data_IF_459061791578
#
_entry.id   IF_459061791578
#
_cell.length_a   1.000
_cell.length_b   1.000
_cell.length_c   1.000
_cell.angle_alpha   90.00
_cell.angle_beta   90.00
_cell.angle_gamma   90.00
#
_symmetry.space_group_name_H-M   'P 1'
#
loop_
_entity.id
_entity.type
_entity.pdbx_description
1 polymer ?
#
# COMPACT_ATOMS: atom_id res chain seq x y z
N UNK A 1 -31.26 12.91 -16.28
CA UNK A 1 -30.39 13.01 -15.37
C UNK A 1 -29.71 11.70 -15.72
N UNK A 2 -28.82 12.04 -15.35
CA UNK A 2 -27.43 11.04 -16.29
C UNK A 2 -27.07 10.61 -14.56
N UNK A 3 -27.16 9.49 -13.84
CA UNK A 3 -26.78 8.89 -12.79
C UNK A 3 -25.15 8.92 -12.73
N UNK A 4 -24.63 9.64 -11.49
CA UNK A 4 -23.08 10.36 -11.64
C UNK A 4 -22.73 8.66 -11.09
N UNK A 5 -23.43 7.93 -10.41
CA UNK A 5 -22.82 6.49 -9.52
C UNK A 5 -21.99 5.21 -9.89
N UNK A 6 -21.50 5.59 -11.59
CA UNK A 6 -20.97 4.27 -11.94
C UNK A 6 -19.67 4.99 -12.32
N UNK A 7 -19.09 5.92 -11.68
CA UNK A 7 -17.49 6.17 -12.25
C UNK A 7 -16.24 6.35 -10.72
N UNK A 8 -16.68 5.41 -10.36
CA UNK A 8 -15.71 4.98 -8.97
C UNK A 8 -14.97 4.10 -9.02
N UNK A 9 -14.38 3.83 -9.76
CA UNK A 9 -12.72 2.43 -9.59
C UNK A 9 -12.55 2.99 -7.74
N UNK A 10 -13.45 1.93 -7.31
CA UNK A 10 -12.62 1.79 -5.80
C UNK A 10 -11.56 1.89 -5.54
N UNK A 11 -10.70 3.16 -5.05
CA UNK A 11 -9.92 3.30 -5.19
C UNK A 11 -9.44 3.29 -3.66
N UNK A 12 -8.76 2.00 -3.59
CA UNK A 12 -8.21 0.86 -2.53
C UNK A 12 -7.73 1.28 -1.13
N UNK A 13 -8.51 2.16 -0.26
CA UNK A 13 -8.29 3.05 1.07
C UNK A 13 -7.13 2.15 2.07
N UNK A 14 -5.82 2.25 2.04
CA UNK A 14 -4.79 1.53 2.95
C UNK A 14 -4.82 2.50 4.14
N UNK A 15 -4.65 1.51 5.51
CA UNK A 15 -4.06 1.80 6.91
C UNK A 15 -2.83 1.71 7.14
N UNK A 16 -1.94 1.97 6.65
CA UNK A 16 -0.93 1.63 7.57
C UNK A 16 -0.91 1.52 9.20
N UNK A 17 -0.36 0.79 9.57
CA UNK A 17 -0.42 1.19 11.69
C UNK A 17 0.49 0.25 12.01
N UNK A 18 1.40 0.52 13.42
CA UNK A 18 2.23 0.11 14.04
C UNK A 18 1.97 0.69 15.46
N UNK A 19 2.09 -0.28 16.37
CA UNK A 19 2.06 0.32 17.92
C UNK A 19 3.21 0.07 18.48
N UNK A 20 3.44 1.24 19.69
CA UNK A 20 4.38 0.68 20.85
C UNK A 20 3.87 0.00 21.82
N UNK A 21 4.04 -1.01 22.78
CA UNK A 21 3.68 -1.77 23.36
C UNK A 21 5.02 -1.97 24.59
N UNK A 22 4.72 -2.27 26.16
CA UNK A 22 5.26 -2.13 27.37
C UNK A 22 6.42 -3.17 27.24
N UNK A 23 5.84 -4.01 26.27
CA UNK A 23 7.20 -5.14 26.53
C UNK A 23 6.55 -6.31 24.69
N UNK A 24 7.45 -7.69 25.11
CA UNK A 24 7.17 -8.36 23.63
C UNK A 24 5.82 -9.22 23.81
N UNK A 25 4.93 -9.69 24.80
CA UNK A 25 3.96 -10.48 24.43
C UNK A 25 2.91 -10.24 24.84
N UNK A 26 1.55 -9.78 24.38
CA UNK A 26 0.48 -9.57 24.93
C UNK A 26 -0.58 -10.44 25.58
N UNK A 27 -0.07 -11.83 25.38
CA UNK A 27 -0.35 -12.68 26.49
C UNK A 27 -0.02 -12.50 28.03
N UNK A 28 1.22 -12.48 28.35
CA UNK A 28 2.11 -11.75 29.14
C UNK A 28 1.43 -10.56 29.46
N UNK A 29 0.31 -9.95 29.33
CA UNK A 29 -0.61 -8.89 29.69
C UNK A 29 0.26 -7.54 29.92
N UNK A 30 1.23 -7.74 28.91
CA UNK A 30 1.56 -6.81 28.38
C UNK A 30 0.52 -5.78 27.38
N UNK A 31 0.51 -4.27 27.46
CA UNK A 31 -0.43 -3.46 27.06
C UNK A 31 0.25 -2.84 25.46
N UNK A 32 -0.60 -1.83 24.65
CA UNK A 32 -0.12 -0.67 23.83
C UNK A 32 -0.18 0.15 24.36
N UNK A 33 0.77 1.06 24.22
CA UNK A 33 1.20 2.12 24.71
C UNK A 33 1.20 3.54 23.59
N UNK A 34 1.41 3.05 22.43
CA UNK A 34 1.07 4.27 21.37
C UNK A 34 0.31 3.22 20.14
N UNK A 35 -0.21 4.12 19.54
CA UNK A 35 -1.08 3.36 18.14
C UNK A 35 -1.09 4.43 17.26
N UNK A 36 -1.07 4.33 16.31
CA UNK A 36 -0.35 5.32 15.15
C UNK A 36 -0.64 4.75 13.38
N UNK A 37 -1.98 5.25 12.99
CA UNK A 37 -2.30 5.06 11.76
C UNK A 37 -2.61 6.29 10.30
N UNK A 38 -1.89 6.06 9.41
CA UNK A 38 -1.74 6.75 7.94
C UNK A 38 -2.55 5.89 7.22
N UNK A 39 -3.19 6.87 6.65
CA UNK A 39 -4.37 6.53 5.47
C UNK A 39 -3.78 6.86 4.44
N UNK A 40 -3.60 6.05 3.35
CA UNK A 40 -3.39 6.42 1.67
C UNK A 40 -4.85 6.16 0.86
N UNK A 41 -5.10 6.75 0.19
CA UNK A 41 -6.13 6.58 -0.96
C UNK A 41 -5.80 6.70 -2.80
N UNK A 42 -5.27 5.91 -3.20
CA UNK A 42 -4.86 5.90 -4.88
C UNK A 42 -3.63 5.98 -4.62
N UNK A 43 -2.77 5.43 -3.75
CA UNK A 43 -0.98 5.61 -3.54
C UNK A 43 -0.90 7.30 -3.03
N UNK A 44 -1.95 7.77 -2.67
CA UNK A 44 -1.39 9.06 -1.56
C UNK A 44 -1.53 9.52 -0.52
N UNK A 45 -0.72 9.79 0.04
CA UNK A 45 -1.25 10.47 1.42
C UNK A 45 -2.38 11.14 1.87
N UNK A 46 -3.08 11.11 2.53
CA UNK A 46 -4.20 11.73 3.44
C UNK A 46 -3.51 12.35 4.48
N UNK A 47 -4.54 13.30 4.39
CA UNK A 47 -4.39 13.81 6.15
C UNK A 47 -5.21 13.82 7.30
N UNK A 48 -6.02 12.37 7.00
CA UNK A 48 -7.46 11.34 7.99
C UNK A 48 -6.04 10.54 8.39
N UNK A 49 -4.80 10.90 9.60
CA UNK A 49 -4.55 10.44 10.52
C UNK A 49 -4.92 9.90 11.74
N UNK A 50 -4.66 8.84 12.23
CA UNK A 50 -5.13 8.47 13.60
C UNK A 50 -3.84 8.11 14.32
N UNK A 51 -3.75 8.97 15.71
CA UNK A 51 -2.47 8.88 16.68
C UNK A 51 -3.01 8.98 17.98
N UNK A 52 -2.64 8.16 18.80
CA UNK A 52 -3.24 8.02 20.55
C UNK A 52 -1.78 7.42 20.82
N UNK A 53 -1.32 8.50 22.34
CA UNK A 53 -0.68 7.63 23.47
C UNK A 53 -1.55 7.59 24.53
N UNK A 54 -1.27 6.02 25.16
CA UNK A 54 -2.57 5.18 25.72
C UNK A 54 -1.22 5.14 27.56
N UNK A 55 -2.09 4.88 28.25
CA UNK A 55 -2.07 4.58 29.81
C UNK A 55 -1.99 3.25 29.85
N UNK A 56 -1.27 2.18 29.79
CA UNK A 56 -1.26 0.54 29.74
C UNK A 56 -1.88 0.46 31.46
N UNK A 57 -1.68 1.43 32.52
CA UNK A 57 -1.59 0.81 33.98
C UNK A 57 -1.06 -0.46 34.12
N UNK A 58 0.54 -0.28 33.83
CA UNK A 58 1.28 -1.12 34.47
C UNK A 58 2.58 -0.66 33.79
N UNK A 59 3.57 -1.11 34.95
CA UNK A 59 4.79 -0.86 34.38
C UNK A 59 5.63 -1.19 32.61
N UNK A 60 6.49 -0.88 32.24
CA UNK A 60 7.27 -0.66 30.87
C UNK A 60 8.36 -1.30 31.54
N UNK A 61 8.28 -2.66 30.76
CA UNK A 61 10.16 -3.29 30.96
C UNK A 61 10.83 -2.08 29.97
N UNK A 62 12.19 -2.39 30.91
CA UNK A 62 12.97 -1.36 30.22
C UNK A 62 13.63 -1.08 28.82
N UNK A 63 13.78 -2.74 28.40
CA UNK A 63 13.94 -3.04 26.89
C UNK A 63 13.11 -2.66 26.18
N UNK A 64 11.86 -2.43 26.49
CA UNK A 64 10.64 -1.61 25.72
C UNK A 64 10.98 -0.46 25.72
N UNK A 65 11.23 0.39 26.74
CA UNK A 65 11.36 1.55 26.99
C UNK A 65 12.62 2.03 26.31
N UNK A 66 13.75 1.47 26.41
CA UNK A 66 14.89 1.78 25.12
C UNK A 66 14.63 1.92 23.74
N UNK A 67 13.95 1.13 23.40
CA UNK A 67 13.14 1.38 22.07
C UNK A 67 12.78 2.68 22.01
N UNK A 68 11.29 2.83 22.03
CA UNK A 68 10.80 3.42 21.66
C UNK A 68 10.80 5.03 22.68
N UNK A 69 11.75 5.27 24.04
CA UNK A 69 11.29 6.53 24.58
C UNK A 69 10.48 6.91 25.63
N UNK A 70 9.43 6.02 25.50
CA UNK A 70 8.43 6.61 26.24
C UNK A 70 8.13 6.28 27.82
N UNK A 71 7.83 7.17 28.65
CA UNK A 71 8.17 6.91 30.04
C UNK A 71 6.37 6.42 31.02
N UNK A 72 6.40 6.44 31.95
CA UNK A 72 5.28 5.85 32.73
C UNK A 72 4.77 7.13 32.93
N UNK A 73 5.69 8.11 33.04
CA UNK A 73 4.93 9.34 33.85
C UNK A 73 4.09 10.26 32.45
N UNK A 74 5.07 10.41 31.33
CA UNK A 74 4.15 10.81 30.54
C UNK A 74 3.05 10.00 29.97
N UNK A 75 2.87 8.66 30.11
CA UNK A 75 1.79 7.78 29.96
C UNK A 75 0.89 8.14 31.00
N UNK A 76 1.07 8.52 31.87
CA UNK A 76 0.05 8.51 33.26
C UNK A 76 -1.14 9.36 33.09
N UNK A 77 -1.12 10.27 31.95
CA UNK A 77 -2.15 11.11 31.91
C UNK A 77 -3.03 11.11 30.73
N UNK A 78 -2.73 9.32 30.05
CA UNK A 78 -2.99 9.32 28.71
C UNK A 78 -4.27 8.55 28.68
N UNK A 79 -5.44 9.00 27.74
CA UNK A 79 -6.31 7.68 27.67
C UNK A 79 -6.36 6.28 27.88
N UNK A 80 -6.96 5.42 28.16
CA UNK A 80 -6.80 4.17 28.01
C UNK A 80 -7.21 3.72 26.77
N UNK A 81 -6.30 2.19 26.40
CA UNK A 81 -7.35 1.39 24.73
C UNK A 81 -8.95 1.85 24.90
N UNK A 82 -9.39 1.57 25.96
CA UNK A 82 -10.60 1.74 25.72
C UNK A 82 -11.62 2.37 26.00
N UNK A 83 -10.78 3.65 26.15
CA UNK A 83 -11.37 4.87 25.75
C UNK A 83 -11.32 5.53 24.69
N UNK A 84 -10.74 5.22 23.69
CA UNK A 84 -10.35 5.57 22.34
C UNK A 84 -10.78 4.37 21.31
N UNK A 85 -11.45 2.94 21.83
CA UNK A 85 -11.79 1.79 20.61
C UNK A 85 -12.62 2.14 19.83
N UNK A 86 -13.66 2.85 20.55
CA UNK A 86 -14.48 2.98 19.13
C UNK A 86 -14.37 3.86 18.01
N UNK A 87 -13.25 4.92 18.52
CA UNK A 87 -13.08 5.90 17.65
C UNK A 87 -11.68 5.40 16.79
N UNK A 88 -10.73 4.31 17.32
CA UNK A 88 -9.98 3.45 16.80
C UNK A 88 -11.11 2.60 15.47
N UNK A 89 -11.87 1.57 16.24
CA UNK A 89 -12.82 0.89 15.39
C UNK A 89 -13.25 1.94 14.13
N UNK A 90 -13.97 2.92 14.03
CA UNK A 90 -14.50 3.37 12.95
C UNK A 90 -13.39 4.10 12.19
N UNK A 91 -12.07 4.55 12.79
CA UNK A 91 -11.16 4.88 11.75
C UNK A 91 -10.47 3.80 10.32
N UNK A 92 -10.72 2.56 11.50
CA UNK A 92 -9.87 1.42 10.38
C UNK A 92 -11.27 0.58 9.33
N UNK A 93 -12.34 1.45 9.88
CA UNK A 93 -13.65 0.74 8.67
C UNK A 93 -13.78 0.79 7.04
N UNK A 94 -13.84 -0.17 6.74
CA UNK A 94 -13.44 -0.48 5.05
C UNK A 94 -12.49 -0.18 4.86
N UNK A 95 -11.52 -0.21 5.47
CA UNK A 95 -9.72 0.04 4.54
C UNK A 95 -9.29 -0.93 5.30
N UNK A 96 -8.67 -1.38 4.18
CA UNK A 96 -7.04 -2.48 4.45
C UNK A 96 -6.01 -2.40 5.30
N UNK A 97 -5.81 -3.20 5.71
CA UNK A 97 -4.57 -2.39 7.00
C UNK A 97 -3.38 -3.59 6.56
N UNK A 98 -2.26 -2.49 6.82
CA UNK A 98 -0.60 -2.98 5.97
C UNK A 98 0.17 -2.11 7.19
N UNK A 99 0.50 -3.47 7.73
CA UNK A 99 1.83 -3.54 9.04
C UNK A 99 2.60 -4.04 8.48
N UNK A 100 4.11 -4.29 9.19
CA UNK A 100 5.21 -4.41 9.41
C UNK A 100 5.21 -5.69 9.98
N UNK A 101 5.39 -6.92 9.79
CA UNK A 101 5.18 -8.11 10.77
C UNK A 101 3.82 -8.35 11.61
N UNK A 102 2.41 -7.96 10.93
CA UNK A 102 1.79 -7.96 11.37
C UNK A 102 0.92 -8.53 12.21
N UNK A 103 1.91 -10.10 12.91
CA UNK A 103 1.38 -11.23 14.12
C UNK A 103 1.64 -10.34 15.36
N UNK A 104 2.62 -9.32 15.54
CA UNK A 104 2.93 -8.87 16.61
C UNK A 104 1.54 -7.48 17.05
N UNK A 105 1.61 -7.16 16.39
CA UNK A 105 0.38 -5.78 16.58
C UNK A 105 -0.86 -6.09 16.68
N UNK A 106 -0.91 -7.00 15.61
CA UNK A 106 -2.61 -8.01 15.69
C UNK A 106 -2.93 -8.92 16.83
N UNK A 107 -1.45 -9.10 17.72
CA UNK A 107 -1.69 -10.30 18.79
C UNK A 107 -2.16 -9.03 19.72
N UNK A 108 -1.69 -7.90 19.99
CA UNK A 108 -1.46 -7.19 20.93
C UNK A 108 -3.33 -6.28 20.77
N UNK A 109 -3.67 -6.01 19.15
CA UNK A 109 -4.80 -5.19 19.24
C UNK A 109 -6.02 -6.04 19.71
N UNK A 110 -5.83 -7.39 19.16
CA UNK A 110 -6.77 -8.26 19.71
C UNK A 110 -6.55 -8.43 21.55
N UNK A 111 -5.71 -8.42 21.83
CA UNK A 111 -5.43 -8.68 23.50
C UNK A 111 -6.49 -7.34 23.79
N UNK A 112 -6.65 -5.92 23.55
CA UNK A 112 -6.72 -4.74 23.71
C UNK A 112 -8.29 -5.08 23.95
N UNK A 113 -8.62 -4.95 22.43
CA UNK A 113 -10.13 -5.48 21.77
C UNK A 113 -10.87 -6.19 22.76
N UNK A 114 -10.53 -7.59 22.77
CA UNK A 114 -11.13 -8.82 24.27
C UNK A 114 -11.06 -8.21 25.22
N UNK A 115 -10.00 -7.05 25.72
CA UNK A 115 -9.71 -6.29 26.94
C UNK A 115 -11.63 -5.54 27.28
N UNK A 116 -11.45 -4.73 26.02
CA UNK A 116 -12.64 -3.92 25.75
C UNK A 116 -14.19 -4.50 25.47
N UNK A 117 -14.21 -5.86 25.08
CA UNK A 117 -15.51 -6.57 24.81
C UNK A 117 -15.72 -6.05 23.53
N UNK A 118 -15.07 -5.53 22.66
CA UNK A 118 -15.04 -5.89 20.99
C UNK A 118 -13.98 -7.38 20.39
N UNK A 119 -15.06 -7.39 19.28
CA UNK A 119 -14.62 -7.92 18.01
C UNK A 119 -12.88 -8.57 17.88
N UNK A 120 -12.18 -9.39 17.43
CA UNK A 120 -11.13 -8.92 17.33
C UNK A 120 -10.70 -8.42 16.01
N UNK A 121 -9.18 -7.78 15.46
CA UNK A 121 -9.46 -7.00 14.82
C UNK A 121 -9.39 -7.23 13.02
N UNK A 122 -8.90 -8.67 13.34
CA UNK A 122 -8.77 -9.81 12.36
C UNK A 122 -10.51 -10.37 12.10
N UNK A 123 -11.05 -9.99 12.33
CA UNK A 123 -12.31 -10.62 12.35
C UNK A 123 -13.01 -9.46 11.14
N UNK A 124 -14.76 -9.92 11.12
CA UNK A 124 -15.42 -9.01 9.43
C UNK A 124 -15.60 -7.50 10.14
N UNK A 125 -15.17 -6.87 9.09
CA UNK A 125 -15.26 -5.75 8.86
C UNK A 125 -16.85 -5.10 9.27
N UNK A 126 -17.08 -4.31 9.92
CA UNK A 126 -18.43 -3.79 10.43
C UNK A 126 -19.32 -2.74 9.14
N UNK A 127 -18.36 -2.44 8.74
CA UNK A 127 -18.79 -1.68 7.43
C UNK A 127 -19.50 -2.70 5.86
N UNK A 128 -18.12 -3.75 5.59
CA UNK A 128 -18.56 -4.42 4.82
C UNK A 128 -19.27 -5.75 5.18
N UNK A 129 -19.14 -6.21 6.38
CA UNK A 129 -19.19 -7.35 6.79
C UNK A 129 -18.51 -8.82 6.27
N UNK A 130 -17.26 -8.28 5.70
CA UNK A 130 -16.33 -8.89 5.33
C UNK A 130 -15.29 -9.29 6.00
N UNK A 131 -14.37 -10.27 6.12
CA UNK A 131 -13.19 -10.02 6.92
C UNK A 131 -12.28 -8.79 6.67
N UNK A 132 -11.79 -8.46 7.24
CA UNK A 132 -11.02 -7.28 7.37
C UNK A 132 -9.83 -7.95 6.43
N UNK A 133 -8.89 -7.41 5.37
CA UNK A 133 -7.80 -7.00 4.36
C UNK A 133 -6.63 -6.59 5.74
N UNK A 134 -5.25 -7.91 5.99
CA UNK A 134 -4.75 -7.13 6.64
C UNK A 134 -3.32 -7.81 5.77
N UNK A 135 -2.81 -6.58 5.16
CA UNK A 135 -1.48 -7.03 4.24
C UNK A 135 0.04 -6.50 5.08
N UNK A 136 0.49 -7.88 5.40
CA UNK A 136 1.87 -7.91 6.12
C UNK A 136 3.34 -7.61 5.27
N UNK A 137 3.74 -6.51 5.12
CA UNK A 137 4.99 -6.44 4.70
C UNK A 137 6.24 -7.01 4.64
N UNK A 138 6.34 -7.25 5.87
CA UNK A 138 7.10 -8.37 6.42
C UNK A 138 7.40 -9.49 5.47
N UNK A 139 6.33 -10.29 5.27
CA UNK A 139 5.53 -11.07 4.36
C UNK A 139 6.26 -11.03 2.94
N UNK A 140 5.34 -9.98 2.20
CA UNK A 140 6.01 -9.39 1.08
C UNK A 140 7.66 -9.56 0.86
N UNK A 141 8.04 -8.77 1.62
CA UNK A 141 9.61 -7.86 1.54
C UNK A 141 10.19 -9.70 1.40
N UNK A 142 9.87 -11.03 2.12
CA UNK A 142 10.89 -12.03 2.11
C UNK A 142 10.58 -12.67 0.91
N UNK A 143 9.39 -12.76 0.47
CA UNK A 143 9.02 -13.28 -0.68
C UNK A 143 9.88 -12.56 -2.07
N UNK A 144 10.35 -11.43 -2.25
CA UNK A 144 10.98 -10.57 -2.70
C UNK A 144 12.05 -10.62 -2.61
N UNK A 145 12.63 -10.60 -1.34
CA UNK A 145 14.25 -10.75 -0.99
C UNK A 145 14.48 -11.62 -0.11
N UNK A 146 14.12 -13.29 -0.47
CA UNK A 146 14.33 -14.11 0.25
C UNK A 146 15.82 -14.49 0.93
N UNK A 147 16.22 -15.00 2.04
CA UNK A 147 17.63 -15.16 3.01
C UNK A 147 18.71 -13.42 3.50
N UNK A 148 17.67 -12.26 2.91
CA UNK A 148 17.89 -10.57 3.16
C UNK A 148 16.90 -10.58 4.45
N UNK A 149 17.27 -9.61 5.33
CA UNK A 149 17.08 -8.79 6.39
C UNK A 149 16.06 -8.39 6.06
N UNK A 150 14.93 -8.28 6.43
CA UNK A 150 13.89 -7.49 5.76
C UNK A 150 12.76 -6.76 7.21
N UNK A 151 13.93 -6.19 8.25
CA UNK A 151 13.61 -5.48 9.12
C UNK A 151 12.76 -4.15 8.23
N UNK A 152 11.97 -3.38 8.79
CA UNK A 152 11.65 -1.69 8.36
C UNK A 152 13.04 -1.10 8.43
N UNK A 153 13.71 -1.09 9.19
CA UNK A 153 15.14 -0.64 8.57
C UNK A 153 15.94 -1.02 7.82
N UNK A 154 16.05 -2.44 7.27
CA UNK A 154 16.70 -2.93 6.27
C UNK A 154 15.96 -2.46 4.78
N UNK A 155 14.29 -2.08 5.19
CA UNK A 155 13.63 -2.07 3.67
C UNK A 155 13.94 -0.91 3.63
N UNK A 156 14.26 0.27 4.30
CA UNK A 156 14.18 1.87 4.26
C UNK A 156 15.90 2.15 3.83
N UNK A 157 16.50 1.28 4.11
CA UNK A 157 18.02 1.29 3.59
C UNK A 157 18.34 0.54 2.07
N UNK A 158 17.15 0.06 1.90
CA UNK A 158 17.41 -1.09 0.60
C UNK A 158 16.69 0.09 -0.26
N UNK A 159 15.86 0.92 0.42
CA UNK A 159 14.66 1.74 -0.85
C UNK A 159 15.23 2.99 -0.74
N UNK A 160 16.58 2.95 -0.21
CA UNK A 160 17.12 4.48 0.31
C UNK A 160 15.94 5.48 0.97
N UNK A 161 15.28 4.86 1.50
CA UNK A 161 13.75 6.08 2.08
C UNK A 161 14.41 6.82 3.23
N UNK A 162 14.51 7.94 3.46
CA UNK A 162 15.26 9.05 4.41
C UNK A 162 14.24 8.81 5.64
N UNK A 163 15.57 8.22 6.63
CA UNK A 163 14.87 7.72 8.21
C UNK A 163 15.39 8.82 8.99
N UNK A 164 15.81 9.98 8.60
CA UNK A 164 16.47 10.64 9.73
C UNK A 164 15.90 11.50 10.24
N UNK A 165 14.69 11.72 10.16
CA UNK A 165 13.74 12.01 11.36
C UNK A 165 13.87 11.28 12.68
N UNK A 166 14.29 9.85 12.69
CA UNK A 166 14.11 8.62 13.44
C UNK A 166 14.90 8.36 14.33
N UNK A 167 15.10 9.43 15.32
CA UNK A 167 15.69 9.35 16.30
C UNK A 167 15.42 7.98 17.33
N UNK A 168 14.43 7.32 18.08
CA UNK A 168 13.99 6.68 18.76
C UNK A 168 12.61 5.44 17.90
N UNK A 169 12.29 4.72 17.78
CA UNK A 169 11.29 4.12 17.58
C UNK A 169 10.05 4.74 18.03
N UNK A 170 9.24 5.15 16.74
CA UNK A 170 7.43 6.04 17.50
C UNK A 170 6.81 5.46 16.48
N UNK A 171 5.45 4.99 16.48
CA UNK A 171 4.62 4.12 15.85
C UNK A 171 4.09 5.51 14.60
N UNK A 172 3.94 6.59 15.06
CA UNK A 172 3.83 7.65 14.28
C UNK A 172 4.96 7.75 12.96
N UNK A 173 6.23 7.91 12.87
CA UNK A 173 7.15 7.97 12.64
C UNK A 173 7.27 6.90 11.87
N UNK A 174 7.21 5.36 12.19
CA UNK A 174 7.43 4.08 11.63
C UNK A 174 5.95 3.71 11.12
N UNK A 175 5.13 4.19 11.14
CA UNK A 175 3.75 3.97 9.71
C UNK A 175 4.07 4.94 8.72
N UNK A 176 4.78 6.10 9.04
CA UNK A 176 5.09 6.92 7.39
C UNK A 176 6.48 6.22 7.06
N UNK A 177 7.24 6.00 7.27
CA UNK A 177 8.23 4.39 6.62
C UNK A 177 7.45 3.27 6.52
N UNK A 178 6.82 2.67 7.15
CA UNK A 178 5.58 1.61 6.33
C UNK A 178 5.18 1.97 5.04
N UNK A 179 4.78 3.32 4.91
CA UNK A 179 3.83 3.38 4.18
C UNK A 179 4.89 3.52 2.43
N UNK A 180 5.93 4.21 2.80
CA UNK A 180 7.09 4.38 2.04
C UNK A 180 7.50 3.02 1.37
N UNK A 181 8.03 2.54 2.20
CA UNK A 181 8.21 0.78 2.08
C UNK A 181 7.51 0.37 1.32
N UNK A 182 5.96 0.27 1.64
CA UNK A 182 5.19 -0.31 1.29
C UNK A 182 4.94 -0.08 -0.49
N UNK A 183 5.11 1.23 -0.83
CA UNK A 183 4.92 1.68 -2.04
C UNK A 183 6.51 1.23 -2.90
N UNK A 184 6.80 1.17 -2.49
CA UNK A 184 8.34 1.12 -2.70
C UNK A 184 8.19 -0.85 -3.30
N UNK A 185 7.93 -1.32 -2.51
CA UNK A 185 7.65 -3.09 -2.37
C UNK A 185 6.62 -3.03 -3.67
N UNK A 186 5.65 -2.15 -3.79
CA UNK A 186 4.67 -2.90 -4.91
C UNK A 186 4.92 -1.42 -6.10
N UNK A 187 6.06 -1.05 -6.01
CA UNK A 187 6.42 -0.26 -7.40
C UNK A 187 6.60 -1.49 -8.25
N UNK A 188 5.96 -1.42 -9.52
CA UNK A 188 5.52 -2.01 -10.72
C UNK A 188 5.08 -3.18 -10.53
N UNK A 189 4.09 -3.18 -9.82
CA UNK A 189 2.07 -3.72 -10.15
C UNK A 189 1.55 -2.92 -10.50
N UNK A 190 1.34 -1.85 -10.21
CA UNK A 190 0.71 -1.03 -10.85
C UNK A 190 0.98 -1.19 -13.13
N UNK A 191 1.99 -1.98 -13.56
CA UNK A 191 1.88 -1.20 -15.11
C UNK A 191 1.51 -2.69 -15.54
N UNK A 192 1.08 -4.16 -15.00
CA UNK A 192 0.86 -5.25 -15.16
C UNK A 192 -1.05 -5.17 -15.12
N UNK A 193 -1.49 -4.47 -14.24
CA UNK A 193 -3.13 -4.33 -13.95
C UNK A 193 -3.97 -3.20 -15.33
N UNK A 194 -3.52 -2.81 -15.92
CA UNK A 194 -4.03 -1.77 -17.04
C UNK A 194 -4.79 -3.06 -17.94
N UNK A 195 -4.91 -4.75 -17.80
CA UNK A 195 -5.99 -4.95 -18.81
C UNK A 195 -6.36 -6.08 -18.32
N UNK A 196 -6.00 -6.51 -16.99
CA UNK A 196 -7.04 -7.56 -16.54
C UNK A 196 -8.33 -7.34 -15.35
N UNK A 197 -8.58 -6.20 -14.99
CA UNK A 197 -9.65 -5.61 -14.43
C UNK A 197 -11.18 -5.55 -15.05
N UNK A 198 -11.48 -6.86 -16.16
CA UNK A 198 -12.57 -6.36 -17.00
C UNK A 198 -12.95 -7.83 -17.21
N UNK A 199 -13.70 -8.54 -15.45
CA UNK A 199 -14.50 -9.79 -16.02
C UNK A 199 -13.93 -10.69 -14.64
N UNK A 200 -14.52 -10.45 -13.16
CA UNK A 200 -14.55 -11.36 -12.34
C UNK A 200 -14.97 -12.78 -12.94
N UNK A 201 -14.53 -13.95 -11.83
CA UNK A 201 -15.03 -14.89 -11.60
C UNK A 201 -14.61 -16.16 -12.47
N UNK A 202 -14.07 -16.91 -11.89
CA UNK A 202 -14.11 -18.78 -11.42
C UNK A 202 -13.60 -19.18 -13.05
N UNK A 203 -12.41 -20.12 -13.02
CA UNK A 203 -12.44 -20.82 -14.29
C UNK A 203 -10.77 -21.35 -14.90
N UNK A 204 -9.86 -20.72 -14.38
CA UNK A 204 -8.47 -20.97 -14.52
C UNK A 204 -8.43 -22.55 -15.78
N UNK A 205 -8.97 -23.44 -16.58
CA UNK A 205 -9.31 -24.05 -17.43
C UNK A 205 -9.87 -24.29 -18.71
N UNK A 206 -10.33 -23.41 -19.33
CA UNK A 206 -10.83 -22.97 -20.61
C UNK A 206 -10.60 -21.54 -21.21
N UNK A 207 -9.46 -21.23 -21.17
CA UNK A 207 -9.15 -20.02 -22.02
C UNK A 207 -8.20 -20.44 -23.29
N UNK A 208 -7.87 -21.44 -23.59
CA UNK A 208 -7.12 -21.79 -25.14
C UNK A 208 -8.30 -21.85 -26.36
N UNK A 209 -9.44 -22.33 -26.14
CA UNK A 209 -9.96 -22.25 -27.60
C UNK A 209 -10.94 -20.93 -27.76
N UNK A 210 -10.67 -19.68 -27.10
CA UNK A 210 -11.51 -18.63 -27.73
C UNK A 210 -11.04 -17.53 -29.13
N UNK A 211 -10.92 -17.95 -29.84
CA UNK A 211 -10.94 -17.34 -30.79
C UNK A 211 -11.38 -15.49 -30.99
N UNK A 212 -10.04 -14.69 -30.64
CA UNK A 212 -10.59 -13.43 -30.36
C UNK A 212 -11.29 -12.86 -31.48
N UNK A 213 -12.11 -12.69 -31.50
CA UNK A 213 -13.50 -11.71 -32.39
C UNK A 213 -12.77 -10.28 -32.32
N UNK A 214 -11.84 -10.50 -33.16
CA UNK A 214 -12.10 -8.78 -33.76
C UNK A 214 -13.12 -8.19 -33.76
N UNK A 215 -13.49 -7.00 -33.38
CA UNK A 215 -14.31 -6.32 -34.13
C UNK A 215 -14.01 -5.76 -35.55
N UNK A 216 -15.22 -5.78 -36.57
CA UNK A 216 -15.13 -5.65 -37.51
C UNK A 216 -14.65 -3.92 -37.91
N UNK A 217 -14.95 -3.72 -37.21
CA UNK A 217 -14.78 -1.91 -37.14
C UNK A 217 -13.84 -1.23 -36.07
N UNK A 218 -12.81 -1.52 -36.24
CA UNK A 218 -11.92 -0.47 -35.72
C UNK A 218 -11.67 0.57 -36.32
N UNK A 219 -12.05 2.16 -35.94
CA UNK A 219 -11.86 3.90 -36.04
C UNK A 219 -10.29 3.59 -36.69
N UNK A 220 -9.39 3.56 -37.78
CA UNK A 220 -7.61 3.62 -37.61
C UNK A 220 -8.07 4.99 -37.99
N UNK A 221 -7.42 6.33 -36.74
CA UNK A 221 -7.14 7.44 -36.81
C UNK A 221 -6.07 7.37 -37.46
N UNK A 222 -5.93 8.24 -38.75
CA UNK A 222 -4.64 8.64 -39.18
C UNK A 222 -4.52 10.03 -38.99
N UNK A 223 -2.83 10.24 -39.48
CA UNK A 223 -2.53 11.62 -39.35
C UNK A 223 -2.64 11.85 -39.62
N UNK A 224 -3.33 13.85 -40.27
CA UNK A 224 -3.57 14.59 -40.60
C UNK A 224 -2.42 15.05 -41.87
N UNK A 225 -2.59 15.80 -42.61
CA UNK A 225 -1.44 16.00 -43.59
C UNK A 225 -0.25 17.18 -42.89
N UNK A 226 -1.05 18.20 -41.71
CA UNK A 226 0.08 18.98 -41.16
C UNK A 226 1.09 17.95 -40.14
N UNK A 227 0.16 16.99 -39.34
CA UNK A 227 1.10 16.06 -38.43
C UNK A 227 1.91 15.02 -39.26
N UNK A 228 1.57 14.55 -40.45
CA UNK A 228 3.13 13.73 -41.29
C UNK A 228 3.94 15.30 -42.03
N UNK A 229 3.75 16.08 -41.82
CA UNK A 229 4.60 17.64 -42.22
C UNK A 229 5.38 18.00 -41.38
N UNK A 230 5.08 17.87 -40.29
CA UNK A 230 5.76 18.18 -38.82
C UNK A 230 6.68 17.01 -38.49
N UNK A 231 6.04 15.65 -38.68
CA UNK A 231 7.05 14.45 -38.55
C UNK A 231 8.33 14.43 -39.35
N UNK A 232 7.71 13.98 -40.84
CA UNK A 232 8.90 14.27 -42.00
C UNK A 232 9.50 15.40 -41.45
N UNK A 233 9.39 16.70 -41.29
CA UNK A 233 10.68 17.61 -41.18
C UNK A 233 11.58 17.04 -39.28
N UNK A 234 10.79 16.82 -38.78
CA UNK A 234 11.37 15.90 -37.66
C UNK A 234 11.97 15.12 -37.01
N UNK A 235 12.19 14.14 -38.48
CA UNK A 235 13.05 13.00 -38.98
C UNK A 235 14.22 13.51 -40.07
N UNK A 236 13.99 14.74 -40.36
CA UNK A 236 15.06 14.99 -41.34
C UNK A 236 16.24 15.77 -40.38
N UNK A 237 15.52 16.45 -39.27
CA UNK A 237 16.08 17.37 -38.52
C UNK A 237 16.72 16.17 -37.62
N UNK A 238 16.30 14.86 -37.17
CA UNK A 238 17.23 13.87 -36.64
C UNK A 238 18.22 12.88 -37.69
N UNK A 239 17.65 12.91 -38.85
CA UNK A 239 19.16 12.18 -40.00
C UNK A 239 19.78 13.00 -40.17
N UNK A 240 19.80 14.67 -39.93
CA UNK A 240 21.10 15.60 -40.17
C UNK A 240 21.53 15.63 -38.75
N UNK A 241 21.14 15.65 -37.81
CA UNK A 241 21.90 15.62 -36.62
C UNK A 241 23.11 14.16 -35.94
N UNK A 242 22.36 13.03 -36.49
CA UNK A 242 22.71 11.51 -36.48
C UNK A 242 23.93 11.25 -37.26
N UNK A 243 24.23 12.18 -38.53
CA UNK A 243 25.39 11.53 -39.99
C UNK A 243 24.64 11.15 -40.42
N UNK A 244 23.25 10.94 -40.66
CA UNK A 244 22.39 9.87 -41.82
C UNK A 244 22.31 8.35 -41.13
N UNK A 245 22.50 8.26 -39.30
CA UNK A 245 21.89 7.09 -39.12
C UNK A 245 20.93 6.98 -37.93
N UNK A 246 19.78 7.81 -38.26
CA UNK A 246 18.33 7.81 -37.76
C UNK A 246 18.09 6.45 -37.89
N UNK A 247 17.47 5.96 -37.06
CA UNK A 247 16.42 4.49 -37.22
C UNK A 247 15.63 4.88 -37.86
N UNK A 248 14.96 5.74 -37.60
CA UNK A 248 13.08 5.99 -37.97
C UNK A 248 13.51 6.55 -39.40
N UNK A 249 14.59 6.86 -40.14
CA UNK A 249 14.81 7.20 -41.33
C UNK A 249 14.27 6.26 -42.23
N UNK A 250 14.78 4.89 -41.86
CA UNK A 250 14.68 3.28 -42.55
C UNK A 250 13.57 2.96 -42.03
N UNK A 251 12.61 3.35 -41.73
CA UNK A 251 11.38 2.10 -41.20
C UNK A 251 10.68 2.60 -42.83
N UNK A 252 10.33 1.63 -43.01
CA UNK A 252 9.83 0.77 -43.97
C UNK A 252 8.25 -0.08 -43.30
N UNK A 253 7.38 0.31 -43.99
CA UNK A 253 6.23 -0.50 -43.72
C UNK A 253 6.32 -1.70 -44.28
N UNK A 254 5.66 -3.08 -43.92
CA UNK A 254 6.47 -4.32 -44.25
C UNK A 254 5.20 -4.29 -45.08
N UNK A 255 5.73 -4.47 -46.90
CA UNK A 255 4.59 -5.21 -47.87
C UNK A 255 3.21 -5.83 -47.59
N UNK A 256 2.47 -4.92 -47.63
CA UNK A 256 0.96 -5.42 -47.82
C UNK A 256 1.26 -6.65 -48.78
N UNK A 257 1.45 -7.82 -47.93
CA UNK A 257 1.27 -9.23 -48.34
C UNK A 257 -0.24 -9.40 -49.29
N UNK A 258 -0.52 -9.24 -50.67
CA UNK A 258 -2.13 -9.65 -50.97
C UNK A 258 -2.12 -11.00 -51.05
N UNK A 259 -3.50 -10.99 -50.39
CA UNK A 259 -4.26 -12.27 -50.62
C UNK A 259 -5.52 -12.00 -50.30
#
# INVERSE_FOLDING_TARGET
LINISTLGKNMSRLIFLDTETTGLEAPQGHRIIEIACVEMIGRRFTENNFHCYLNPEREIDAAAQNIHGLSEEFLADKPQFADIVDDFLRYIEGGEIVIHNAAFDVGFLNAELKRAGRAPIDGPDAATGELRVITDTWKMAREQFPGKKNSLDALCERFEIDKSARTLHGARVDTQLLAEVYLALTRGQDSLDIGLSAGNTTSSKKLADAALVRPTTLRVLRANAEEVAAHDAMVEGLQKASGGKAVWANWREPAKTAN
#
